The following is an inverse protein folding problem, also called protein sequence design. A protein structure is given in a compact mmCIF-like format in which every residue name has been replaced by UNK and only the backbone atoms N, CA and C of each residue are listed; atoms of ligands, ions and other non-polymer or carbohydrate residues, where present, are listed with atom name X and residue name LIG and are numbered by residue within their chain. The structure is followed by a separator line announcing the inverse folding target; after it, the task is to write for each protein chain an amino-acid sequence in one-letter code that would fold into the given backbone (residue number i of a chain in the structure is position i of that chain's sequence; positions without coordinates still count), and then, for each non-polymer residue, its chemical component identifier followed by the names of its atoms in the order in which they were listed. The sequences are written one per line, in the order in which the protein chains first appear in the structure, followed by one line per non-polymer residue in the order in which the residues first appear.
data_IF_879096896826
#
_entry.id   IF_879096896826
#
_cell.length_a   1.000
_cell.length_b   1.000
_cell.length_c   1.000
_cell.angle_alpha   90.00
_cell.angle_beta   90.00
_cell.angle_gamma   90.00
#
_symmetry.space_group_name_H-M   'P 1'
#
loop_
_entity.id
_entity.type
_entity.pdbx_description
1 polymer ?
#
# COMPACT_ATOMS: atom_id res chain seq x y z
N UNK A 1 13.02 15.43 -8.51
CA UNK A 1 14.09 15.18 -7.21
C UNK A 1 13.03 15.97 -5.75
N UNK A 2 13.71 14.46 -4.47
CA UNK A 2 12.55 15.05 -3.68
C UNK A 2 12.74 16.12 -2.55
N UNK A 3 13.28 17.20 -2.97
CA UNK A 3 13.57 18.41 -2.54
C UNK A 3 12.42 18.95 -2.99
N UNK A 4 12.41 19.21 -4.30
CA UNK A 4 11.16 19.94 -4.79
C UNK A 4 9.78 19.41 -4.61
N UNK A 5 9.55 18.40 -4.57
CA UNK A 5 8.41 17.47 -3.53
C UNK A 5 8.28 18.36 -2.09
N UNK A 6 9.25 18.58 -1.89
CA UNK A 6 8.68 19.01 -0.19
C UNK A 6 8.78 20.67 -0.01
N UNK A 7 9.74 21.34 -0.60
CA UNK A 7 9.86 22.93 -1.07
C UNK A 7 8.11 23.19 -1.58
N UNK A 8 7.45 22.10 -2.32
CA UNK A 8 6.50 22.54 -2.89
C UNK A 8 5.18 22.36 -1.43
N UNK A 9 4.89 21.52 -0.87
CA UNK A 9 4.32 20.75 0.41
C UNK A 9 4.69 22.30 1.10
N UNK A 10 5.60 22.87 1.69
CA UNK A 10 6.33 23.74 2.36
C UNK A 10 5.12 25.16 2.04
N UNK A 11 5.01 25.42 0.60
CA UNK A 11 4.71 26.43 0.01
C UNK A 11 2.85 26.29 0.19
N UNK A 12 2.47 25.25 0.12
CA UNK A 12 0.85 25.30 0.17
C UNK A 12 0.39 25.09 1.57
N UNK A 13 1.67 24.96 2.64
CA UNK A 13 1.11 24.81 4.05
C UNK A 13 -0.04 26.02 4.66
N UNK A 14 0.44 27.39 4.25
CA UNK A 14 -0.71 28.56 4.64
C UNK A 14 -2.19 28.26 3.93
N UNK A 15 -1.95 27.77 2.50
CA UNK A 15 -3.25 27.29 2.11
C UNK A 15 -4.27 26.52 2.56
N UNK A 16 -3.52 25.21 3.00
CA UNK A 16 -3.76 23.99 3.91
C UNK A 16 -4.53 24.39 5.11
N UNK A 17 -3.58 25.00 6.17
CA UNK A 17 -3.55 25.81 7.50
C UNK A 17 -5.75 26.44 6.76
N UNK A 18 -5.39 27.08 5.84
CA UNK A 18 -7.03 27.71 6.07
C UNK A 18 -8.29 27.11 5.87
N UNK A 19 -7.77 25.83 4.69
CA UNK A 19 -9.13 24.92 5.10
C UNK A 19 -9.30 23.69 5.63
N UNK A 20 -7.76 23.46 6.34
CA UNK A 20 -8.48 22.26 7.77
C UNK A 20 -7.42 22.67 8.55
N UNK A 21 -7.65 23.53 9.51
CA UNK A 21 -6.84 23.97 10.77
C UNK A 21 -6.78 22.27 11.53
N UNK A 22 -5.28 22.63 11.70
CA UNK A 22 -5.01 20.95 12.61
C UNK A 22 -4.91 19.46 11.79
N UNK A 23 -5.14 19.61 10.43
CA UNK A 23 -4.47 18.87 8.87
C UNK A 23 -3.87 19.35 8.35
N UNK A 24 -3.68 20.58 8.58
CA UNK A 24 -2.62 21.64 7.46
C UNK A 24 -1.48 20.70 7.07
N UNK A 25 -0.55 20.03 7.49
CA UNK A 25 0.65 19.43 7.46
C UNK A 25 0.31 18.14 6.72
N UNK A 26 -1.06 17.57 6.49
CA UNK A 26 -1.66 15.90 6.25
C UNK A 26 -1.95 16.25 4.83
N UNK A 27 -2.82 17.52 4.90
CA UNK A 27 -3.03 18.02 3.61
C UNK A 27 -2.29 18.25 1.98
N UNK A 28 -1.38 19.14 2.73
CA UNK A 28 -0.09 19.68 2.01
C UNK A 28 1.12 18.51 1.42
N UNK A 29 1.17 17.92 2.32
CA UNK A 29 1.85 16.66 2.14
C UNK A 29 1.15 15.82 1.23
N UNK A 30 -0.17 15.60 1.15
CA UNK A 30 -0.81 14.49 0.36
C UNK A 30 -1.36 15.55 -1.05
N UNK A 31 -1.12 16.65 -1.01
CA UNK A 31 -0.89 17.58 -2.61
C UNK A 31 -0.30 17.13 -3.12
N UNK A 32 1.19 17.55 -2.13
CA UNK A 32 2.72 17.47 -3.02
C UNK A 32 3.00 16.25 -3.77
N UNK A 33 2.18 15.08 -3.27
CA UNK A 33 2.48 13.62 -3.17
C UNK A 33 1.93 13.72 -4.68
N UNK A 34 0.17 13.64 -4.55
CA UNK A 34 -0.53 13.70 -5.93
C UNK A 34 0.27 14.26 -7.20
N UNK A 35 0.72 15.23 -6.95
CA UNK A 35 1.57 16.00 -8.19
C UNK A 35 2.82 15.04 -7.99
N UNK A 36 3.44 14.53 -7.21
CA UNK A 36 4.74 13.78 -7.75
C UNK A 36 4.17 12.42 -8.44
N UNK A 37 3.40 11.81 -8.04
CA UNK A 37 2.61 10.86 -8.65
C UNK A 37 1.46 10.62 -8.99
N UNK A 38 1.15 11.03 -10.29
CA UNK A 38 0.13 11.37 -11.01
C UNK A 38 -1.20 10.53 -11.21
N UNK A 39 0.02 9.21 -11.59
CA UNK A 39 -0.75 7.93 -11.42
C UNK A 39 -1.19 7.24 -10.26
N UNK A 40 -1.02 7.84 -8.78
CA UNK A 40 -1.45 6.98 -7.62
C UNK A 40 -2.68 6.70 -7.84
N UNK A 41 -3.08 5.86 -7.61
CA UNK A 41 -4.95 5.87 -6.88
C UNK A 41 -5.13 4.96 -5.55
N UNK A 42 -5.88 5.67 -4.73
CA UNK A 42 -6.20 5.23 -3.23
C UNK A 42 -7.50 5.14 -3.05
N UNK A 43 -8.28 5.31 -4.38
CA UNK A 43 -9.71 4.73 -4.40
C UNK A 43 -9.67 2.88 -4.18
N UNK A 44 -10.63 2.64 -3.58
CA UNK A 44 -11.48 1.47 -3.34
C UNK A 44 -10.66 0.68 -2.19
N UNK A 45 -9.48 1.38 -1.34
CA UNK A 45 -8.98 1.29 -0.28
C UNK A 45 -9.49 1.22 1.05
N UNK A 46 -9.52 -0.09 1.90
CA UNK A 46 -9.90 0.51 3.02
C UNK A 46 -10.18 1.58 4.03
N UNK A 47 -10.83 2.46 4.57
CA UNK A 47 -11.01 3.73 4.84
C UNK A 47 -9.77 3.67 6.20
N UNK A 48 -10.03 2.63 6.89
CA UNK A 48 -8.80 2.30 8.09
C UNK A 48 -7.27 2.26 7.40
N UNK A 49 -7.11 1.69 6.49
CA UNK A 49 -5.85 1.14 5.59
C UNK A 49 -5.26 2.60 5.39
N UNK A 50 -6.29 3.24 4.13
CA UNK A 50 -6.19 4.45 3.45
C UNK A 50 -5.64 5.53 4.55
N UNK A 51 -6.38 5.43 5.36
CA UNK A 51 -5.91 6.50 6.77
C UNK A 51 -4.57 6.13 7.67
N UNK A 52 -4.41 4.66 7.89
CA UNK A 52 -2.87 4.48 8.44
C UNK A 52 -1.86 5.07 7.24
N UNK A 53 -1.86 4.59 5.72
CA UNK A 53 -1.28 4.82 4.71
C UNK A 53 -0.74 6.11 4.55
N UNK A 54 -1.60 6.84 4.51
CA UNK A 54 -1.99 8.26 4.47
C UNK A 54 -0.93 9.33 5.85
N UNK A 55 -1.44 8.62 6.69
CA UNK A 55 -0.80 8.53 8.50
C UNK A 55 1.16 8.29 8.29
N UNK A 56 1.09 7.12 7.97
CA UNK A 56 3.09 6.92 7.70
C UNK A 56 3.37 7.72 6.48
N UNK A 57 2.63 7.97 5.38
CA UNK A 57 3.52 9.10 4.19
C UNK A 57 3.65 9.91 5.12
N UNK A 58 2.72 10.94 5.38
CA UNK A 58 2.85 11.99 5.98
C UNK A 58 3.88 12.28 7.27
N UNK A 59 4.05 11.14 8.15
CA UNK A 59 5.07 11.24 9.26
C UNK A 59 6.63 10.79 8.30
N UNK A 60 6.55 10.11 7.44
CA UNK A 60 7.93 9.73 6.59
C UNK A 60 8.20 11.17 5.77
N UNK A 61 7.77 11.84 5.14
CA UNK A 61 7.66 12.43 4.48
C UNK A 61 8.19 14.24 5.68
N UNK A 62 7.41 14.41 6.36
CA UNK A 62 7.93 15.58 7.49
C UNK A 62 8.96 14.81 8.28
N UNK A 63 9.21 14.48 8.95
CA UNK A 63 10.47 13.92 9.55
C UNK A 63 11.60 13.60 8.92
N UNK A 64 11.59 12.58 8.27
CA UNK A 64 12.59 11.57 7.30
C UNK A 64 12.84 12.54 5.60
N UNK A 65 11.79 13.35 5.14
CA UNK A 65 12.25 13.25 4.02
C UNK A 65 12.06 12.55 2.81
N UNK A 66 11.15 11.10 3.26
CA UNK A 66 11.27 10.47 2.47
C UNK A 66 9.84 9.85 2.20
N UNK A 67 9.79 10.09 0.53
CA UNK A 67 8.32 10.12 -0.56
C UNK A 67 8.45 8.57 0.02
N UNK A 68 6.84 8.29 -0.15
CA UNK A 68 5.97 7.40 -0.26
C UNK A 68 4.90 7.19 -0.89
N UNK A 69 4.76 6.78 -2.16
CA UNK A 69 3.59 6.81 -2.88
C UNK A 69 3.52 5.02 -3.66
N UNK A 70 2.06 4.85 -4.12
CA UNK A 70 1.51 3.67 -4.56
C UNK A 70 1.74 3.32 -5.87
N UNK A 71 1.86 2.35 -5.92
CA UNK A 71 1.82 1.43 -7.61
C UNK A 71 -0.04 0.96 -7.75
N UNK A 72 -0.18 -0.05 -6.81
CA UNK A 72 -1.15 -0.61 -6.41
C UNK A 72 -1.73 -0.68 -5.25
N UNK A 73 -3.27 -0.10 -5.07
CA UNK A 73 -3.90 0.21 -4.55
C UNK A 73 -5.27 -1.35 -4.42
N UNK A 74 -6.45 -0.82 -4.01
CA UNK A 74 -7.52 -1.99 -4.43
C UNK A 74 -7.46 -2.15 -5.54
N UNK A 75 -8.27 -3.36 -6.48
CA UNK A 75 -8.26 -3.88 -7.58
C UNK A 75 -9.69 -4.45 -7.07
N UNK A 76 -10.92 -4.46 -8.67
CA UNK A 76 -11.79 -4.78 -8.34
C UNK A 76 -11.70 -6.21 -8.94
N UNK A 77 -12.57 -7.15 -8.47
CA UNK A 77 -13.18 -8.78 -8.07
C UNK A 77 -12.63 -9.69 -9.58
N UNK A 78 -13.26 -8.77 -10.54
CA UNK A 78 -13.23 -8.95 -12.07
C UNK A 78 -12.08 -8.99 -12.60
N UNK A 79 -11.01 -7.86 -12.31
CA UNK A 79 -9.80 -7.46 -12.72
C UNK A 79 -8.90 -8.33 -12.25
N UNK A 80 -9.00 -9.10 -10.79
CA UNK A 80 -7.59 -9.75 -10.07
C UNK A 80 -8.09 -11.47 -10.90
N UNK A 81 -9.55 -11.38 -10.91
CA UNK A 81 -9.66 -13.02 -11.92
C UNK A 81 -9.10 -12.87 -12.96
N UNK A 82 -9.38 -11.88 -13.96
CA UNK A 82 -8.94 -11.68 -15.38
C UNK A 82 -7.03 -11.95 -15.32
N UNK A 83 -6.42 -11.50 -14.04
CA UNK A 83 -5.25 -11.49 -14.17
C UNK A 83 -4.93 -12.89 -13.40
N UNK A 84 -5.47 -13.28 -13.13
CA UNK A 84 -5.28 -14.50 -12.25
C UNK A 84 -5.01 -15.97 -13.30
N UNK A 85 -6.60 -15.92 -13.96
CA UNK A 85 -6.66 -16.47 -15.32
C UNK A 85 -5.79 -16.73 -16.24
N UNK A 86 -5.12 -15.06 -16.42
CA UNK A 86 -4.01 -15.84 -17.57
C UNK A 86 -2.63 -15.95 -17.12
N UNK A 87 -2.37 -16.01 -15.68
CA UNK A 87 -1.55 -16.37 -15.09
C UNK A 87 -1.52 -17.94 -14.82
N UNK A 88 -2.64 -18.43 -14.72
CA UNK A 88 -3.10 -19.80 -15.17
C UNK A 88 -2.75 -20.45 -16.07
N UNK A 89 -3.32 -19.71 -17.59
CA UNK A 89 -2.90 -19.85 -18.71
C UNK A 89 -1.25 -20.16 -18.55
N UNK A 90 -0.64 -19.16 -17.92
CA UNK A 90 0.92 -19.08 -18.42
C UNK A 90 2.08 -20.26 -17.54
N UNK A 91 1.33 -20.32 -16.34
CA UNK A 91 1.78 -21.30 -15.47
C UNK A 91 1.66 -22.89 -15.28
N UNK A 92 0.89 -22.91 -16.07
CA UNK A 92 -0.05 -24.29 -16.77
C UNK A 92 -0.40 -24.94 -15.30
N UNK A 93 -0.74 -24.49 -14.35
CA UNK A 93 -1.75 -24.87 -13.08
C UNK A 93 -2.10 -23.77 -12.23
N UNK A 94 -3.06 -23.88 -11.28
CA UNK A 94 -3.62 -23.52 -10.05
C UNK A 94 -2.51 -22.99 -9.01
N UNK A 95 -1.84 -24.25 -8.86
CA UNK A 95 -1.16 -24.09 -7.58
C UNK A 95 0.18 -23.43 -7.99
N UNK A 96 0.60 -23.34 -9.44
CA UNK A 96 1.97 -22.32 -10.03
C UNK A 96 1.51 -21.05 -9.97
N UNK A 97 0.53 -20.60 -10.21
CA UNK A 97 -0.15 -19.53 -10.53
C UNK A 97 -0.53 -18.55 -9.24
N UNK A 98 -0.94 -19.33 -8.18
CA UNK A 98 -0.93 -18.44 -7.25
C UNK A 98 0.53 -18.06 -6.52
N UNK A 99 1.66 -18.52 -7.05
CA UNK A 99 3.18 -18.31 -6.63
C UNK A 99 3.43 -16.74 -6.94
N UNK A 100 2.22 -16.03 -7.93
CA UNK A 100 2.94 -14.63 -8.03
C UNK A 100 1.40 -14.20 -8.03
N UNK A 101 0.44 -14.77 -8.52
CA UNK A 101 -0.81 -14.03 -8.74
C UNK A 101 -2.23 -14.92 -7.68
N UNK A 102 -3.12 -14.11 -6.61
CA UNK A 102 -4.18 -14.97 -6.08
C UNK A 102 -4.87 -14.40 -6.78
N UNK A 103 -6.09 -15.73 -6.54
CA UNK A 103 -7.43 -15.28 -7.19
C UNK A 103 -7.90 -14.73 -6.20
N UNK A 104 -9.51 -14.24 -6.61
CA UNK A 104 -9.90 -12.79 -6.01
C UNK A 104 -9.99 -13.18 -4.64
N UNK A 105 -10.57 -14.34 -4.22
CA UNK A 105 -11.15 -14.75 -2.89
C UNK A 105 -9.76 -14.33 -1.88
N UNK A 106 -8.85 -14.66 -2.58
CA UNK A 106 -7.55 -14.65 -1.32
C UNK A 106 -7.20 -13.29 -1.45
N UNK A 107 -7.09 -12.26 -2.54
CA UNK A 107 -6.62 -11.27 -2.84
C UNK A 107 -6.95 -9.95 -1.91
N UNK A 108 -5.49 -9.46 -0.84
CA UNK A 108 -5.83 -8.55 -0.25
C UNK A 108 -5.75 -7.19 -0.75
N UNK A 109 -5.93 -6.80 -2.08
CA UNK A 109 -5.85 -5.93 -3.43
C UNK A 109 -7.69 -5.76 -3.04
N UNK A 110 -8.03 -6.86 -3.45
CA UNK A 110 -9.77 -6.75 -3.65
C UNK A 110 -10.48 -6.67 -2.35
N UNK A 111 -9.38 -7.26 -1.06
CA UNK A 111 -10.31 -7.13 0.04
C UNK A 111 -10.01 -5.12 0.42
N UNK A 112 -8.93 -4.17 -0.14
CA UNK A 112 -8.74 -3.35 -0.26
C UNK A 112 -8.16 -2.72 0.93
N UNK A 113 -6.96 -3.86 1.77
CA UNK A 113 -6.23 -3.14 2.46
C UNK A 113 -4.44 -3.77 2.30
N UNK A 114 -4.26 -4.07 0.70
CA UNK A 114 -2.81 -4.30 0.44
C UNK A 114 -2.73 -3.38 0.13
N UNK A 115 -1.58 -2.76 -0.38
CA UNK A 115 -0.48 -1.80 -1.03
C UNK A 115 1.04 -2.04 -1.70
N UNK A 116 0.74 -1.84 -2.79
CA UNK A 116 2.03 -1.57 -3.70
C UNK A 116 2.69 -0.66 -3.65
N UNK A 117 3.54 -0.37 -2.55
CA UNK A 117 4.68 0.99 -2.28
C UNK A 117 5.88 1.21 -3.43
N UNK A 118 5.70 2.69 -3.31
CA UNK A 118 6.94 2.90 -4.63
C UNK A 118 7.40 4.14 -3.73
N UNK A 119 8.49 4.99 -4.16
CA UNK A 119 9.57 3.93 -4.58
C UNK A 119 10.65 2.92 -3.25
N UNK A 120 11.49 2.00 -3.94
CA UNK A 120 12.23 1.49 -2.84
C UNK A 120 12.56 1.84 -1.89
N UNK A 121 12.90 3.03 -1.34
CA UNK A 121 13.34 3.66 -0.45
C UNK A 121 11.93 4.18 0.51
N UNK A 122 10.59 4.12 -0.17
CA UNK A 122 9.71 4.22 0.52
C UNK A 122 9.21 3.13 1.05
N UNK A 123 9.38 1.67 0.42
CA UNK A 123 9.12 0.92 1.05
C UNK A 123 9.72 0.56 2.00
N UNK A 124 11.18 0.15 2.17
CA UNK A 124 12.35 0.65 2.89
C UNK A 124 12.00 1.24 4.37
N UNK A 125 11.45 2.32 4.06
CA UNK A 125 10.76 2.91 5.29
C UNK A 125 10.03 2.70 5.66
N UNK A 126 8.84 2.09 5.43
CA UNK A 126 7.85 1.54 6.23
C UNK A 126 8.37 -0.36 6.23
N UNK A 127 9.21 -0.67 5.92
CA UNK A 127 9.61 -1.83 6.40
C UNK A 127 9.85 -1.69 8.04
N UNK A 128 10.94 -0.30 8.30
CA UNK A 128 11.23 -0.15 9.34
C UNK A 128 10.36 0.24 10.73
N UNK A 129 8.85 1.12 10.02
CA UNK A 129 8.50 2.14 10.92
C UNK A 129 6.95 2.24 10.81
N UNK A 130 6.48 0.82 9.58
CA UNK A 130 4.95 0.68 9.21
C UNK A 130 4.62 0.02 10.34
N UNK A 131 4.62 -0.56 11.41
CA UNK A 131 4.49 -1.45 12.33
C UNK A 131 3.35 -0.37 13.45
N UNK A 132 3.89 1.08 13.66
CA UNK A 132 3.30 2.10 14.29
C UNK A 132 2.00 2.64 13.83
N UNK A 133 1.91 1.42 12.48
CA UNK A 133 0.08 2.11 12.03
C UNK A 133 -0.46 0.81 11.39
N UNK A 134 0.17 -0.04 11.70
CA UNK A 134 -0.47 -1.63 11.62
C UNK A 134 0.02 -1.75 9.69
N UNK A 135 0.67 -1.24 9.30
CA UNK A 135 1.70 -1.80 7.77
C UNK A 135 2.62 -2.55 7.81
N UNK A 136 2.90 -3.96 7.68
CA UNK A 136 3.40 -4.83 7.63
C UNK A 136 3.81 -5.66 6.04
N UNK A 137 5.13 -5.91 5.82
CA UNK A 137 5.66 -6.53 4.58
C UNK A 137 5.37 -7.73 4.74
N UNK A 138 4.35 -8.52 3.88
CA UNK A 138 3.28 -9.72 3.60
C UNK A 138 4.72 -10.96 3.52
N UNK A 139 5.37 -10.10 2.25
CA UNK A 139 5.97 -11.23 1.54
C UNK A 139 7.58 -10.68 1.22
N UNK A 140 8.45 -11.97 1.25
CA UNK A 140 10.03 -11.89 1.58
C UNK A 140 10.14 -11.80 0.00
N UNK A 141 9.47 -12.39 -1.28
CA UNK A 141 9.89 -12.14 -2.62
C UNK A 141 9.47 -10.80 -2.89
N UNK A 142 8.54 -9.75 -2.24
CA UNK A 142 7.96 -8.65 -2.67
C UNK A 142 8.01 -7.69 -1.97
N UNK A 143 9.28 -7.21 -1.80
CA UNK A 143 9.60 -5.73 -1.25
C UNK A 143 8.58 -4.41 -0.97
N UNK A 144 8.11 -4.43 -2.01
CA UNK A 144 6.82 -3.55 -2.32
C UNK A 144 5.76 -3.87 -1.47
N UNK A 145 5.20 -5.39 -1.00
CA UNK A 145 4.35 -5.71 -0.74
C UNK A 145 3.75 -5.49 0.68
N UNK A 146 2.63 -4.35 0.72
CA UNK A 146 2.17 -4.15 2.41
C UNK A 146 0.85 -4.21 2.31
N UNK A 147 0.91 -5.15 3.25
CA UNK A 147 -0.80 -4.90 3.88
C UNK A 147 -0.71 -4.49 5.67
N UNK A 148 -2.39 -3.98 5.41
CA UNK A 148 -2.45 -3.45 7.02
C UNK A 148 -3.59 -4.45 7.65
N UNK A 149 -2.82 -4.67 8.71
CA UNK A 149 -2.85 -5.74 9.97
C UNK A 149 -3.41 -5.37 11.19
N UNK A 150 -4.28 -4.37 11.16
CA UNK A 150 -4.53 -3.88 12.87
C UNK A 150 -5.00 -5.00 14.12
N UNK A 151 -5.40 -6.40 13.66
CA UNK A 151 -5.78 -7.50 14.25
C UNK A 151 -4.79 -7.95 15.50
N UNK A 152 -3.17 -7.40 14.91
CA UNK A 152 -1.76 -7.96 15.48
C UNK A 152 -1.31 -6.96 16.99
N UNK A 153 -2.18 -6.45 17.29
CA UNK A 153 -1.83 -5.46 18.51
C UNK A 153 -0.45 -4.92 18.40
N UNK A 154 -0.11 -4.50 17.36
CA UNK A 154 1.20 -3.94 16.94
C UNK A 154 2.38 -5.10 16.77
N UNK A 155 2.26 -6.37 16.23
CA UNK A 155 2.89 -7.54 16.19
C UNK A 155 3.37 -7.76 15.46
N UNK A 156 4.43 -7.04 14.47
CA UNK A 156 4.73 -8.09 13.33
C UNK A 156 4.25 -9.24 12.81
N UNK A 157 2.99 -9.86 11.52
CA UNK A 157 2.80 -11.13 11.26
C UNK A 157 4.20 -11.57 10.69
N UNK A 158 4.18 -13.50 10.92
CA UNK A 158 5.18 -13.93 10.04
C UNK A 158 5.01 -13.66 8.36
N UNK A 159 6.27 -13.37 8.26
CA UNK A 159 6.55 -13.08 6.20
C UNK A 159 6.43 -14.51 6.18
N UNK A 160 5.54 -14.33 4.99
CA UNK A 160 5.21 -15.96 3.73
C UNK A 160 6.66 -15.68 2.96
N UNK A 161 7.25 -16.84 2.40
CA UNK A 161 7.83 -16.38 1.34
C UNK A 161 7.13 -15.91 -0.56
N UNK A 162 6.16 -16.14 -0.60
CA UNK A 162 5.52 -15.95 -1.47
C UNK A 162 4.29 -15.60 -1.49
N UNK A 163 3.33 -15.28 -2.28
CA UNK A 163 1.60 -15.10 -1.84
C UNK A 163 1.35 -16.54 -2.11
N UNK A 164 1.54 -17.33 -2.99
CA UNK A 164 0.66 -18.54 -3.12
C UNK A 164 1.40 -19.85 -1.61
N UNK A 165 1.87 -19.11 -0.37
CA UNK A 165 2.04 -19.99 0.39
C UNK A 165 1.55 -20.28 1.53
N UNK A 166 0.32 -19.22 1.70
CA UNK A 166 -1.04 -19.66 2.58
C UNK A 166 -2.07 -20.38 2.03
N UNK A 167 -2.22 -21.74 3.13
CA UNK A 167 -3.02 -22.19 2.87
C UNK A 167 -4.23 -21.85 1.89
N UNK A 168 -4.66 -22.27 0.92
CA UNK A 168 -6.01 -21.98 0.35
C UNK A 168 -7.26 -22.50 1.36
N UNK A 169 -7.98 -21.35 1.41
CA UNK A 169 -9.35 -21.66 2.43
C UNK A 169 -10.32 -21.33 1.13
N UNK A 170 -10.55 -22.27 0.39
CA UNK A 170 -12.34 -22.60 -0.05
C UNK A 170 -12.98 -21.42 0.82
N UNK A 171 -13.89 -20.87 0.12
CA UNK A 171 -14.95 -19.70 1.21
C UNK A 171 -16.11 -21.14 0.19
N UNK A 172 -16.28 -22.17 1.11
CA UNK A 172 -17.09 -22.92 0.47
C UNK A 172 -18.46 -22.04 -0.04
N UNK A 173 -19.13 -22.76 -0.66
CA UNK A 173 -20.28 -22.05 -1.27
C UNK A 173 -21.47 -21.97 -0.30
#
# INVERSE_FOLDING_TARGET
MRVGTRVLAVLMLPVAFVRAPGRARHLACQWALRLRYPTENLDGLDPRARKAFEAARTQAFWQDGQLIGLTSGHRDAAEQYRMFMEEVRRSGSWGAARRTVLPPEESSHVRGIAMDVRPTEGAYWLELHGGRYDLYRTYDNEWWHFEYRPETDGRPPVRMPHPGAAPYHSATC
#
